data_IF_563423685922
#
_entry.id   IF_563423685922
#
_cell.length_a   1.000
_cell.length_b   1.000
_cell.length_c   1.000
_cell.angle_alpha   90.00
_cell.angle_beta   90.00
_cell.angle_gamma   90.00
#
_symmetry.space_group_name_H-M   'P 1'
#
loop_
_entity.id
_entity.type
_entity.pdbx_description
1 polymer ?
#
# COMPACT_ATOMS: atom_id res chain seq x y z
N UNK A 1 34.85 71.61 -1.02
CA UNK A 1 33.94 71.17 0.41
C UNK A 1 33.46 70.01 0.34
N UNK A 2 33.18 69.39 0.86
CA UNK A 2 32.42 68.07 0.55
C UNK A 2 31.19 68.46 1.33
N UNK A 3 30.00 67.89 0.98
CA UNK A 3 29.13 66.86 1.18
C UNK A 3 28.92 65.81 0.35
N UNK A 4 28.52 64.35 1.11
CA UNK A 4 28.86 63.54 1.82
C UNK A 4 28.33 62.06 1.03
N UNK A 5 28.89 60.71 1.09
CA UNK A 5 28.66 59.49 0.68
C UNK A 5 27.51 59.00 1.83
N UNK A 6 26.09 58.83 1.40
CA UNK A 6 24.89 58.52 2.08
C UNK A 6 25.05 56.55 1.15
N UNK A 7 25.58 55.84 2.51
CA UNK A 7 25.49 54.51 1.80
C UNK A 7 24.11 54.07 2.04
N UNK A 8 22.84 53.53 1.16
CA UNK A 8 21.42 53.29 1.35
C UNK A 8 21.62 51.53 1.29
N UNK A 9 21.87 51.26 2.71
CA UNK A 9 21.35 49.69 2.90
C UNK A 9 19.88 49.28 2.53
N UNK A 10 19.82 48.54 1.41
CA UNK A 10 19.10 47.32 0.97
C UNK A 10 19.18 46.13 2.05
N UNK A 11 18.16 46.63 3.11
CA UNK A 11 17.51 45.79 3.93
C UNK A 11 16.87 44.49 3.19
N UNK A 12 17.51 43.70 2.15
CA UNK A 12 16.61 42.39 1.78
C UNK A 12 16.39 41.63 3.23
N UNK A 13 15.35 41.66 3.63
CA UNK A 13 14.53 40.49 4.26
C UNK A 13 14.77 39.45 3.87
N UNK A 14 15.27 38.68 4.23
CA UNK A 14 15.96 37.30 3.91
C UNK A 14 14.61 36.56 4.48
N UNK A 15 13.46 36.31 4.25
CA UNK A 15 12.40 35.19 4.68
C UNK A 15 13.27 33.89 5.31
N UNK A 16 13.56 33.69 6.52
CA UNK A 16 14.24 32.78 7.32
C UNK A 16 13.30 31.37 6.89
N UNK A 17 14.12 30.55 5.67
CA UNK A 17 13.59 29.77 5.43
C UNK A 17 14.07 28.99 7.12
N UNK A 18 12.73 28.51 7.88
CA UNK A 18 12.82 27.64 8.94
C UNK A 18 13.95 25.91 8.66
N UNK A 19 14.57 26.17 9.55
CA UNK A 19 15.33 24.82 9.11
C UNK A 19 14.27 23.48 9.09
N UNK A 20 13.77 22.97 7.87
CA UNK A 20 13.28 21.83 8.02
C UNK A 20 13.30 20.98 9.04
N UNK A 21 12.32 20.47 9.76
CA UNK A 21 12.18 19.89 11.02
C UNK A 21 13.44 18.38 10.79
N UNK A 22 14.22 18.33 12.06
CA UNK A 22 14.56 17.18 12.16
C UNK A 22 14.26 16.06 13.19
N UNK A 23 12.99 15.67 12.95
CA UNK A 23 12.52 15.19 13.58
C UNK A 23 11.77 13.71 12.52
N UNK A 24 12.33 12.60 12.27
CA UNK A 24 11.90 11.51 11.63
C UNK A 24 10.49 10.99 11.87
N UNK A 25 9.43 11.68 12.38
CA UNK A 25 8.22 11.39 13.18
C UNK A 25 7.39 12.40 13.08
N UNK A 26 5.66 12.30 12.78
CA UNK A 26 5.22 13.13 12.20
C UNK A 26 4.24 13.09 13.54
N UNK A 27 4.43 14.34 14.28
CA UNK A 27 4.13 14.55 15.66
C UNK A 27 2.22 14.78 15.85
N UNK A 28 2.37 14.94 17.03
CA UNK A 28 1.05 15.48 17.57
C UNK A 28 0.67 16.59 16.93
N UNK A 29 -0.55 17.38 16.75
CA UNK A 29 -0.82 18.32 16.17
C UNK A 29 -0.24 18.91 14.80
N UNK A 30 0.78 18.03 14.49
CA UNK A 30 0.96 17.88 12.62
C UNK A 30 -0.08 17.72 11.76
N UNK A 31 0.29 18.84 10.45
CA UNK A 31 -0.64 18.92 9.80
C UNK A 31 0.23 19.02 8.00
N UNK A 32 -0.15 18.13 7.34
CA UNK A 32 0.66 18.15 6.06
C UNK A 32 -0.42 18.22 4.95
N UNK A 33 -0.66 18.92 3.81
CA UNK A 33 -1.61 19.18 2.91
C UNK A 33 -1.14 19.13 1.76
N UNK A 34 -1.90 18.50 0.65
CA UNK A 34 -1.24 18.22 -0.66
C UNK A 34 -2.37 19.38 -1.18
N UNK A 35 -2.39 20.34 -2.17
CA UNK A 35 -3.42 21.21 -2.89
C UNK A 35 -3.52 20.78 -4.21
N UNK A 36 -4.87 20.61 -4.00
CA UNK A 36 -5.23 19.60 -5.50
C UNK A 36 -5.64 20.87 -6.86
N UNK A 37 -5.17 20.42 -8.26
CA UNK A 37 -5.85 21.12 -9.30
C UNK A 37 -7.05 21.67 -9.23
N UNK A 38 -7.18 23.13 -9.49
CA UNK A 38 -8.43 23.99 -9.48
C UNK A 38 -9.43 23.36 -10.17
N UNK A 39 -9.02 22.62 -11.44
CA UNK A 39 -10.36 22.08 -12.15
C UNK A 39 -10.01 20.71 -12.13
N UNK A 40 -10.84 19.16 -12.14
CA UNK A 40 -10.91 18.01 -12.77
C UNK A 40 -10.06 17.19 -13.55
N UNK A 41 -8.80 16.83 -13.45
CA UNK A 41 -7.89 16.63 -14.35
C UNK A 41 -8.26 14.94 -14.53
N UNK A 42 -8.88 14.71 -15.58
CA UNK A 42 -8.65 12.99 -15.91
C UNK A 42 -7.28 12.48 -15.47
N UNK A 43 -7.63 11.50 -14.99
CA UNK A 43 -5.42 10.73 -15.01
C UNK A 43 -4.76 11.08 -14.33
N UNK A 44 -5.38 12.37 -13.48
CA UNK A 44 -4.16 12.92 -12.68
C UNK A 44 -3.43 11.96 -11.33
N UNK A 45 -2.35 11.79 -11.16
CA UNK A 45 -2.02 11.54 -9.87
C UNK A 45 -0.84 11.87 -9.36
N UNK A 46 -0.77 11.97 -8.12
CA UNK A 46 0.42 12.77 -7.08
C UNK A 46 0.61 11.74 -6.02
N UNK A 47 1.73 11.81 -6.05
CA UNK A 47 2.29 11.22 -4.38
C UNK A 47 3.33 12.60 -3.83
N UNK A 48 3.18 12.68 -2.71
CA UNK A 48 3.72 13.57 -1.86
C UNK A 48 4.14 12.90 -0.20
N UNK A 49 5.47 12.84 -0.30
CA UNK A 49 6.35 12.47 0.53
C UNK A 49 5.98 13.10 2.13
N UNK A 50 5.63 12.59 2.82
CA UNK A 50 5.22 12.84 4.72
C UNK A 50 6.54 12.71 5.08
N UNK A 51 7.16 11.06 5.30
CA UNK A 51 7.97 10.26 6.23
C UNK A 51 8.73 9.98 5.20
N UNK A 52 9.85 9.86 5.30
CA UNK A 52 11.15 9.13 4.43
C UNK A 52 11.66 8.46 5.54
N UNK A 53 12.04 6.69 5.55
CA UNK A 53 12.65 6.26 6.56
C UNK A 53 14.66 6.31 6.23
N UNK A 54 14.40 7.00 7.48
CA UNK A 54 16.63 7.00 7.54
C UNK A 54 16.97 5.83 7.22
N UNK A 55 18.13 6.07 6.35
CA UNK A 55 18.97 4.81 6.58
C UNK A 55 19.58 4.82 4.98
N UNK A 56 20.59 3.68 4.55
CA UNK A 56 21.43 3.61 3.79
C UNK A 56 21.15 2.32 2.88
N UNK A 57 19.71 1.34 3.32
CA UNK A 57 19.14 0.06 3.15
C UNK A 57 18.07 0.27 1.58
N UNK A 58 18.37 -0.29 0.31
CA UNK A 58 17.87 -0.16 -0.79
C UNK A 58 16.80 -1.23 -0.98
N UNK A 59 15.90 -0.81 -1.66
CA UNK A 59 14.94 0.51 -1.98
C UNK A 59 14.26 0.62 0.11
N UNK A 60 14.53 2.21 -0.17
CA UNK A 60 13.60 2.77 1.26
C UNK A 60 12.52 2.99 1.02
N UNK A 61 11.90 2.74 2.45
CA UNK A 61 9.94 2.91 2.56
C UNK A 61 9.98 4.21 2.60
N UNK A 62 8.89 4.79 1.95
CA UNK A 62 8.31 6.34 2.78
C UNK A 62 6.76 6.48 2.73
N UNK A 63 6.26 7.39 3.48
CA UNK A 63 4.94 7.39 3.84
C UNK A 63 4.13 8.45 3.20
N UNK A 64 3.49 8.64 2.56
CA UNK A 64 2.82 9.79 1.54
C UNK A 64 1.56 10.01 1.21
N UNK A 65 0.95 11.01 1.12
CA UNK A 65 -0.28 11.43 0.52
C UNK A 65 0.25 11.20 -0.57
N UNK A 66 -0.93 10.14 -1.32
CA UNK A 66 -1.49 9.57 -2.46
C UNK A 66 -2.76 10.79 -2.91
N UNK A 67 -2.77 11.11 -4.29
CA UNK A 67 -3.99 11.71 -4.83
C UNK A 67 -4.45 11.32 -5.89
N UNK A 68 -5.18 10.64 -6.82
CA UNK A 68 -5.80 10.23 -7.63
C UNK A 68 -7.04 10.56 -8.29
N UNK A 69 -7.20 10.73 -9.71
CA UNK A 69 -8.26 11.26 -10.12
C UNK A 69 -9.35 10.15 -9.96
N UNK A 70 -10.75 10.03 -9.36
CA UNK A 70 -11.75 9.54 -8.43
C UNK A 70 -12.52 9.61 -10.25
N UNK A 71 -13.50 8.66 -10.36
CA UNK A 71 -14.68 8.22 -11.41
C UNK A 71 -15.54 9.26 -11.35
N UNK A 72 -16.01 9.79 -10.12
CA UNK A 72 -16.81 10.63 -10.04
C UNK A 72 -16.58 12.27 -10.08
N UNK A 73 -15.24 12.70 -10.91
CA UNK A 73 -15.21 14.04 -10.94
C UNK A 73 -14.48 14.88 -9.96
N UNK A 74 -13.91 14.01 -9.00
CA UNK A 74 -13.05 14.61 -7.98
C UNK A 74 -11.82 13.64 -7.62
N UNK A 75 -11.21 14.13 -6.49
CA UNK A 75 -9.95 13.33 -6.01
C UNK A 75 -10.07 12.42 -4.98
N UNK A 76 -9.83 10.89 -5.47
CA UNK A 76 -9.25 10.54 -4.23
C UNK A 76 -7.93 10.73 -3.35
N UNK A 77 -7.76 10.35 -2.06
CA UNK A 77 -6.99 10.89 -1.60
C UNK A 77 -6.59 9.56 -0.31
N UNK A 78 -5.67 9.35 -0.41
CA UNK A 78 -5.02 7.96 0.45
C UNK A 78 -3.31 8.38 1.39
N UNK A 79 -3.36 7.71 2.33
CA UNK A 79 -1.67 7.95 3.13
C UNK A 79 -1.70 6.34 2.62
N UNK A 80 -0.26 6.06 2.18
CA UNK A 80 0.09 5.16 1.74
C UNK A 80 1.65 4.99 1.56
N UNK A 81 1.82 3.47 2.43
CA UNK A 81 3.26 3.59 2.23
C UNK A 81 4.04 2.99 0.94
N UNK A 82 5.13 3.13 0.69
CA UNK A 82 5.94 2.68 -0.42
C UNK A 82 6.90 2.37 -0.39
N UNK A 83 7.35 1.07 -1.19
CA UNK A 83 8.76 0.70 -0.99
C UNK A 83 9.40 1.13 -2.30
N UNK A 84 10.50 1.91 -2.55
CA UNK A 84 10.65 2.98 -3.77
C UNK A 84 9.37 3.20 -4.82
N UNK A 85 8.82 2.69 -5.79
CA UNK A 85 7.91 3.28 -6.21
C UNK A 85 6.47 2.25 -6.32
N UNK A 86 6.27 1.43 -5.34
CA UNK A 86 5.40 0.28 -5.35
C UNK A 86 4.63 0.47 -4.27
N UNK A 87 3.24 0.64 -4.42
CA UNK A 87 2.29 1.02 -3.16
C UNK A 87 2.56 -0.27 -2.25
N UNK A 88 3.15 -0.29 -1.28
CA UNK A 88 2.90 -1.91 -0.13
C UNK A 88 1.76 -1.98 0.88
N UNK A 89 1.49 -0.28 1.18
CA UNK A 89 0.14 -0.22 1.95
C UNK A 89 -1.18 1.13 1.34
N UNK A 90 -1.83 0.76 1.75
CA UNK A 90 -2.72 2.23 1.42
C UNK A 90 -3.85 2.09 3.07
N UNK A 91 -4.23 3.41 3.08
CA UNK A 91 -4.81 4.04 4.09
C UNK A 91 -6.39 3.85 3.26
N UNK A 92 -7.02 3.13 2.06
CA UNK A 92 -8.01 3.24 1.10
C UNK A 92 -9.42 2.47 1.74
N UNK A 93 -10.24 3.23 1.98
CA UNK A 93 -11.53 2.85 1.63
C UNK A 93 -12.34 2.99 0.57
N UNK A 94 -12.43 2.03 -0.53
CA UNK A 94 -12.64 1.66 -1.67
C UNK A 94 -14.27 2.17 -2.32
N UNK A 95 -14.69 1.69 -1.14
CA UNK A 95 -16.28 2.03 -1.24
C UNK A 95 -16.80 3.21 -0.45
N UNK A 96 -16.06 4.63 -0.28
CA UNK A 96 -16.91 5.48 -0.26
C UNK A 96 -16.29 6.84 -1.39
N UNK A 97 -17.43 6.98 -1.63
CA UNK A 97 -17.19 7.99 -3.37
C UNK A 97 -17.01 9.53 -2.84
N UNK A 98 -16.32 9.69 -1.85
CA UNK A 98 -16.30 11.16 -1.58
C UNK A 98 -14.30 11.45 -1.71
N UNK A 99 -14.80 12.50 -2.92
CA UNK A 99 -14.24 13.19 -3.79
C UNK A 99 -13.72 14.20 -3.08
N UNK A 100 -12.51 14.40 -2.72
CA UNK A 100 -11.63 15.36 -2.32
C UNK A 100 -12.00 16.80 -3.77
N UNK A 101 -12.13 17.75 -3.05
CA UNK A 101 -12.15 19.32 -4.64
C UNK A 101 -10.70 19.70 -4.72
N UNK A 102 -9.96 20.25 -3.49
CA UNK A 102 -9.52 21.12 -2.81
C UNK A 102 -7.96 21.17 -2.06
N UNK A 103 -8.14 20.15 -1.41
CA UNK A 103 -6.98 19.79 -0.17
C UNK A 103 -7.41 18.65 0.19
N UNK A 104 -6.07 17.51 0.06
CA UNK A 104 -5.47 16.12 0.48
C UNK A 104 -5.11 16.56 2.01
N UNK A 105 -5.49 16.32 2.76
CA UNK A 105 -4.89 16.73 4.39
C UNK A 105 -4.57 15.78 5.68
N UNK A 106 -3.43 15.24 5.80
CA UNK A 106 -3.11 14.21 6.86
C UNK A 106 -2.86 15.41 8.05
N UNK A 107 -4.13 14.67 9.22
CA UNK A 107 -3.71 15.65 10.60
C UNK A 107 -3.57 14.51 11.44
N UNK A 108 -2.23 14.43 12.63
CA UNK A 108 -2.47 13.90 13.62
C UNK A 108 -3.21 15.17 14.88
N UNK A 109 -4.19 15.03 15.14
CA UNK A 109 -4.81 15.47 16.18
C UNK A 109 -4.28 16.31 17.53
N UNK A 110 -4.66 16.59 18.34
CA UNK A 110 -3.90 16.65 19.83
C UNK A 110 -4.80 15.76 20.90
N UNK A 111 -5.88 15.13 20.86
CA UNK A 111 -6.00 13.90 21.00
C UNK A 111 -5.79 12.38 20.47
N UNK A 112 -4.77 12.40 19.38
CA UNK A 112 -4.16 11.53 19.05
C UNK A 112 -5.07 10.30 17.68
N UNK A 113 -5.47 11.42 17.19
CA UNK A 113 -6.48 10.97 15.55
C UNK A 113 -5.37 10.91 14.93
N UNK A 114 -4.89 10.27 13.94
CA UNK A 114 -4.72 10.38 12.27
C UNK A 114 -5.96 10.15 12.09
N UNK A 115 -5.88 11.23 10.91
CA UNK A 115 -7.04 11.52 9.77
C UNK A 115 -6.56 12.12 8.29
N UNK A 116 -7.35 11.68 7.66
CA UNK A 116 -6.84 12.23 6.24
C UNK A 116 -8.38 12.80 6.44
N UNK A 117 -8.50 14.57 5.56
CA UNK A 117 -9.56 15.42 5.69
C UNK A 117 -9.16 15.60 4.28
N UNK A 118 -10.36 16.56 3.78
CA UNK A 118 -10.87 17.15 2.62
C UNK A 118 -10.20 18.83 2.73
N UNK A 119 -9.46 19.56 3.62
CA UNK A 119 -8.99 20.49 4.06
C UNK A 119 -10.71 21.06 4.35
N UNK A 120 -11.90 20.93 4.30
CA UNK A 120 -13.41 21.39 4.74
C UNK A 120 -13.82 20.80 6.13
N UNK A 121 -13.33 19.89 6.68
CA UNK A 121 -13.32 19.10 7.61
C UNK A 121 -14.30 17.21 7.36
N UNK A 122 -14.48 17.31 6.14
CA UNK A 122 -14.69 16.18 5.94
C UNK A 122 -13.83 15.06 5.99
N UNK A 123 -14.09 13.82 6.91
CA UNK A 123 -12.78 13.12 6.78
C UNK A 123 -12.99 11.56 5.78
N UNK A 124 -11.43 11.61 5.14
CA UNK A 124 -11.52 10.54 4.02
C UNK A 124 -11.28 9.47 5.12
N UNK A 125 -10.42 9.25 5.74
CA UNK A 125 -10.21 8.19 6.56
C UNK A 125 -9.93 8.66 7.92
N UNK A 126 -9.34 7.72 8.82
CA UNK A 126 -8.89 7.79 9.92
C UNK A 126 -8.33 6.28 11.46
N UNK A 127 -7.73 6.96 11.53
CA UNK A 127 -6.97 5.78 12.35
C UNK A 127 -7.70 4.73 13.58
N UNK A 128 -9.08 5.38 14.02
CA UNK A 128 -9.64 5.17 15.08
C UNK A 128 -8.90 5.24 17.10
N UNK A 129 -7.52 6.12 16.75
CA UNK A 129 -6.97 6.40 17.92
C UNK A 129 -7.25 7.57 18.82
N UNK A 130 -8.38 8.07 18.87
CA UNK A 130 -8.71 8.74 19.43
C UNK A 130 -8.65 8.55 20.96
N UNK A 131 -8.54 9.69 22.17
CA UNK A 131 -8.02 9.40 23.13
C UNK A 131 -7.26 7.85 23.70
N UNK A 132 -6.42 7.74 22.78
CA UNK A 132 -5.93 6.54 22.45
C UNK A 132 -3.99 6.84 23.32
N UNK A 133 -3.71 8.16 23.68
CA UNK A 133 -2.63 8.42 23.95
C UNK A 133 -1.34 7.92 22.63
N UNK A 134 -1.83 8.52 21.73
CA UNK A 134 -0.85 8.49 20.48
C UNK A 134 -0.66 9.69 20.23
N UNK A 135 1.23 9.64 19.95
CA UNK A 135 1.60 11.14 20.05
C UNK A 135 2.61 11.59 18.60
N UNK A 136 3.02 10.34 17.99
CA UNK A 136 4.05 10.41 16.79
C UNK A 136 3.41 9.19 16.13
N UNK A 137 3.48 9.89 15.02
CA UNK A 137 3.13 8.60 13.62
C UNK A 137 4.79 8.64 13.33
N UNK A 138 5.26 7.02 13.31
CA UNK A 138 6.46 6.59 12.84
C UNK A 138 6.12 5.75 11.67
N UNK A 139 7.51 5.82 10.91
CA UNK A 139 7.89 4.87 9.62
C UNK A 139 9.12 4.02 10.04
N UNK A 140 8.69 2.29 10.40
CA UNK A 140 9.94 1.82 10.58
C UNK A 140 11.14 1.40 9.25
N UNK A 141 11.63 1.82 9.00
CA UNK A 141 12.78 1.83 8.20
C UNK A 141 13.57 0.40 7.69
N UNK A 142 13.15 -0.93 8.27
CA UNK A 142 13.44 -1.96 8.20
C UNK A 142 12.71 -2.84 7.38
N UNK A 143 11.42 -2.83 7.93
CA UNK A 143 9.89 -3.29 7.90
C UNK A 143 9.07 -2.40 6.62
N UNK A 144 9.20 -1.54 7.04
CA UNK A 144 7.70 -0.48 6.65
C UNK A 144 6.84 -0.42 7.22
N UNK A 145 6.55 -1.08 8.53
CA UNK A 145 5.11 -0.52 9.26
C UNK A 145 4.91 0.91 10.30
N UNK A 146 4.01 1.13 9.30
CA UNK A 146 3.47 2.22 9.94
C UNK A 146 3.01 2.44 11.25
N UNK A 147 3.46 2.81 12.30
CA UNK A 147 3.00 3.00 13.77
C UNK A 147 2.37 4.23 14.39
N UNK A 148 1.30 4.38 15.02
CA UNK A 148 1.05 5.57 16.06
C UNK A 148 2.02 4.80 17.39
N UNK A 149 2.75 5.86 17.91
CA UNK A 149 3.48 5.45 19.44
C UNK A 149 2.79 6.60 19.88
N UNK A 150 2.60 5.93 21.70
CA UNK A 150 2.87 6.76 22.42
C UNK A 150 3.83 7.33 22.79
N UNK A 151 3.51 8.59 24.12
CA UNK A 151 5.09 8.83 24.46
C UNK A 151 5.91 7.56 25.31
N UNK A 152 5.99 6.56 25.86
CA UNK A 152 6.34 5.48 26.22
C UNK A 152 7.18 4.74 24.87
N UNK A 153 6.79 4.62 23.38
CA UNK A 153 6.77 4.50 22.22
C UNK A 153 6.11 3.26 22.31
N UNK A 154 5.12 2.66 22.85
CA UNK A 154 4.37 1.66 22.40
C UNK A 154 3.57 1.83 21.59
N UNK A 155 3.28 0.67 20.40
CA UNK A 155 2.20 0.95 19.36
C UNK A 155 0.90 1.11 19.78
N UNK A 156 -0.02 1.65 19.49
CA UNK A 156 -1.00 2.34 19.92
C UNK A 156 -2.14 1.73 18.17
N UNK A 157 -1.46 1.93 17.62
CA UNK A 157 -2.14 1.46 15.77
C UNK A 157 -0.60 1.19 15.04
N UNK A 158 -1.26 0.23 14.07
CA UNK A 158 -0.06 -0.19 12.97
C UNK A 158 -0.65 -0.46 11.78
N UNK A 159 -0.04 -0.36 10.58
CA UNK A 159 -0.47 -0.40 9.48
C UNK A 159 -0.24 -2.22 9.01
N UNK A 160 0.46 -2.65 9.46
CA UNK A 160 0.46 -4.19 9.59
C UNK A 160 -0.89 -4.93 10.01
N UNK A 161 -1.41 -4.25 10.40
CA UNK A 161 -2.75 -5.10 11.52
C UNK A 161 -4.00 -5.42 10.17
N UNK A 162 -3.73 -4.54 8.97
CA UNK A 162 -4.76 -4.06 7.83
C UNK A 162 -4.05 -3.89 6.45
N UNK A 163 -3.54 -5.24 5.77
CA UNK A 163 -2.89 -5.93 5.00
C UNK A 163 -4.12 -4.92 3.50
N UNK A 164 -3.37 -4.17 2.45
CA UNK A 164 -4.04 -3.88 1.59
C UNK A 164 -4.37 -4.52 0.34
N UNK A 165 -3.47 -6.01 -0.15
CA UNK A 165 -2.98 -6.33 -1.06
C UNK A 165 -1.23 -7.33 -1.01
N UNK A 166 -0.26 -6.67 -0.06
CA UNK A 166 0.54 -6.69 -0.19
C UNK A 166 0.87 -7.36 1.41
N UNK A 167 1.71 -8.21 1.46
CA UNK A 167 2.46 -8.74 3.05
C UNK A 167 3.53 -8.51 2.83
N UNK A 168 4.76 -7.53 3.83
CA UNK A 168 5.85 -7.46 4.12
C UNK A 168 6.76 -7.95 5.12
N UNK A 169 7.39 -8.35 4.75
CA UNK A 169 8.76 -9.16 5.82
C UNK A 169 8.47 -8.35 7.34
N UNK A 170 8.62 -9.63 8.27
CA UNK A 170 8.16 -8.91 9.71
C UNK A 170 6.97 -8.61 9.67
N UNK A 171 6.10 -8.83 8.95
CA UNK A 171 4.28 -9.25 9.22
C UNK A 171 3.86 -10.72 10.02
N UNK A 172 3.05 -10.04 10.75
CA UNK A 172 2.30 -11.75 11.45
C UNK A 172 0.99 -11.26 11.80
N UNK A 173 0.35 -12.19 11.09
CA UNK A 173 -0.97 -12.41 11.18
C UNK A 173 -1.61 -13.46 11.86
N UNK A 174 -2.65 -13.27 12.59
CA UNK A 174 -3.76 -14.31 13.42
C UNK A 174 -4.64 -14.93 12.35
N UNK A 175 -4.78 -16.28 12.20
CA UNK A 175 -5.83 -16.81 11.11
C UNK A 175 -7.45 -16.65 11.60
N UNK A 176 -8.83 -16.34 11.54
CA UNK A 176 -8.82 -16.17 9.71
C UNK A 176 -8.16 -14.80 9.44
N UNK A 177 -7.43 -14.69 7.89
CA UNK A 177 -7.13 -12.87 7.11
C UNK A 177 -6.90 -12.86 6.00
N UNK A 178 -7.72 -11.95 5.46
CA UNK A 178 -7.26 -11.97 4.08
C UNK A 178 -7.03 -10.44 3.77
N UNK A 179 -6.99 -10.08 2.33
CA UNK A 179 -6.99 -9.00 1.72
C UNK A 179 -7.50 -9.02 0.41
N UNK A 180 -7.90 -7.93 -0.21
CA UNK A 180 -8.97 -7.76 -1.32
C UNK A 180 -8.25 -7.11 -2.49
N UNK A 181 -8.08 -6.83 -3.64
CA UNK A 181 -7.76 -5.92 -4.55
C UNK A 181 -8.79 -6.27 -5.82
N UNK A 182 -9.26 -5.05 -6.41
CA UNK A 182 -10.18 -4.77 -7.63
C UNK A 182 -8.82 -4.38 -8.53
N UNK A 183 -9.81 -4.87 -9.65
CA UNK A 183 -9.06 -4.80 -11.19
C UNK A 183 -9.16 -3.46 -11.56
N UNK A 184 -7.90 -2.53 -12.02
CA UNK A 184 -8.03 -1.12 -12.24
C UNK A 184 -9.31 -1.12 -13.81
N UNK A 185 -9.54 -1.93 -14.01
CA UNK A 185 -10.46 -1.81 -15.45
C UNK A 185 -11.83 -1.96 -15.58
N UNK A 186 -12.06 -2.91 -14.67
CA UNK A 186 -13.59 -3.68 -14.78
C UNK A 186 -14.04 -3.20 -13.52
N UNK A 187 -15.02 -2.09 -13.33
CA UNK A 187 -15.85 -2.06 -12.37
C UNK A 187 -17.03 -3.17 -12.02
N UNK A 188 -16.47 -4.26 -11.47
CA UNK A 188 -17.39 -5.25 -10.63
C UNK A 188 -16.86 -6.44 -10.16
N UNK A 189 -15.78 -7.14 -10.71
CA UNK A 189 -15.39 -8.17 -10.09
C UNK A 189 -13.74 -7.62 -9.33
N UNK A 190 -13.48 -8.56 -8.22
CA UNK A 190 -12.43 -7.75 -7.03
C UNK A 190 -11.54 -9.60 -7.14
N UNK A 191 -10.29 -9.81 -6.78
CA UNK A 191 -9.63 -10.62 -6.53
C UNK A 191 -9.68 -10.62 -4.68
N UNK A 192 -9.65 -11.79 -4.23
CA UNK A 192 -9.18 -12.16 -2.20
C UNK A 192 -7.85 -12.81 -2.50
N UNK A 193 -6.98 -12.61 -1.44
CA UNK A 193 -5.86 -13.81 -0.33
C UNK A 193 -6.67 -13.76 0.35
N UNK A 194 -6.79 -15.32 0.91
CA UNK A 194 -7.64 -15.76 2.16
C UNK A 194 -7.24 -16.72 2.91
N UNK A 195 -6.18 -16.42 4.26
CA UNK A 195 -5.30 -17.00 4.61
C UNK A 195 -6.55 -18.12 5.98
N UNK A 196 -7.01 -19.35 5.78
CA UNK A 196 -7.94 -20.22 7.01
C UNK A 196 -7.10 -20.55 7.17
N UNK A 197 -7.92 -21.36 8.50
CA UNK A 197 -7.43 -22.43 9.33
C UNK A 197 -7.29 -23.97 8.33
N UNK A 198 -7.22 -24.20 7.23
CA UNK A 198 -7.60 -25.34 6.71
C UNK A 198 -6.95 -25.32 5.32
N UNK A 199 -6.92 -23.64 4.37
CA UNK A 199 -6.04 -23.50 3.48
C UNK A 199 -5.75 -22.35 3.26
N UNK A 200 -4.80 -21.58 2.71
CA UNK A 200 -4.80 -20.24 1.67
C UNK A 200 -5.28 -20.47 0.43
N UNK A 201 -6.10 -19.62 -0.11
CA UNK A 201 -6.79 -19.69 -1.60
C UNK A 201 -6.96 -18.29 -1.46
N UNK A 202 -6.51 -18.08 -3.08
CA UNK A 202 -6.94 -16.74 -4.09
C UNK A 202 -8.21 -17.20 -4.67
N UNK A 203 -8.92 -15.94 -4.64
CA UNK A 203 -10.68 -16.21 -5.11
C UNK A 203 -10.68 -14.96 -6.03
N UNK A 204 -11.29 -15.00 -7.12
CA UNK A 204 -12.25 -14.24 -7.82
C UNK A 204 -13.90 -13.90 -7.42
N UNK A 205 -14.00 -12.66 -7.08
CA UNK A 205 -15.70 -12.42 -6.76
C UNK A 205 -16.27 -12.06 -7.82
N UNK A 206 -17.43 -12.38 -8.30
CA UNK A 206 -18.34 -11.54 -9.42
C UNK A 206 -19.74 -10.97 -8.58
N UNK A 207 -19.92 -10.27 -7.95
CA UNK A 207 -21.29 -9.91 -7.69
C UNK A 207 -21.32 -10.68 -5.54
N UNK A 208 -22.04 -11.67 -5.87
CA UNK A 208 -22.18 -12.83 -4.35
C UNK A 208 -21.32 -14.34 -5.06
N UNK A 209 -20.78 -14.17 -6.17
CA UNK A 209 -20.22 -15.36 -6.40
C UNK A 209 -18.76 -15.23 -6.56
N UNK A 210 -18.38 -16.46 -5.80
CA UNK A 210 -16.94 -16.62 -5.47
C UNK A 210 -16.48 -17.92 -6.34
N UNK A 211 -15.22 -18.12 -6.74
CA UNK A 211 -14.39 -19.25 -7.85
C UNK A 211 -12.87 -19.09 -6.90
N UNK A 212 -12.64 -19.99 -6.47
CA UNK A 212 -11.12 -20.45 -6.58
C UNK A 212 -10.57 -20.76 -7.41
N UNK A 213 -8.88 -19.94 -7.52
CA UNK A 213 -8.35 -20.15 -9.23
C UNK A 213 -6.86 -20.98 -8.48
N UNK A 214 -6.70 -20.54 -6.90
CA UNK A 214 -5.73 -20.98 -6.19
C UNK A 214 -5.46 -21.57 -4.84
N UNK A 215 -5.05 -22.59 -4.66
CA UNK A 215 -4.88 -23.22 -2.93
C UNK A 215 -3.92 -23.67 -2.87
N UNK A 216 -3.25 -23.89 -1.23
CA UNK A 216 -2.45 -24.08 -1.06
C UNK A 216 -3.18 -24.83 0.71
N UNK A 217 -3.22 -25.86 0.68
CA UNK A 217 -3.28 -26.72 1.65
C UNK A 217 -2.16 -27.39 2.70
N UNK A 218 -1.54 -27.16 3.88
CA UNK A 218 -0.64 -27.97 4.39
C UNK A 218 -0.27 -29.43 4.27
N UNK A 219 0.91 -29.69 4.78
CA UNK A 219 0.79 -30.83 4.04
C UNK A 219 0.66 -31.94 5.27
N UNK A 220 0.38 -31.55 5.95
CA UNK A 220 -0.44 -32.16 7.59
C UNK A 220 -1.83 -31.83 7.89
N UNK A 221 -2.60 -32.43 8.06
CA UNK A 221 -3.91 -32.31 8.14
C UNK A 221 -4.14 -31.35 9.44
N UNK A 222 -3.30 -30.38 9.78
CA UNK A 222 -2.97 -29.97 10.93
C UNK A 222 -3.52 -28.34 10.68
N UNK A 223 -4.65 -27.88 11.41
CA UNK A 223 -5.05 -26.59 11.62
C UNK A 223 -3.69 -25.54 11.80
N UNK A 224 -3.66 -24.33 10.87
CA UNK A 224 -2.74 -23.19 10.51
C UNK A 224 -3.70 -22.36 11.78
N UNK A 225 -2.89 -21.44 12.21
CA UNK A 225 -3.40 -20.50 13.50
C UNK A 225 -2.46 -19.35 13.34
N UNK A 226 -1.86 -19.20 12.29
CA UNK A 226 -0.54 -17.67 11.88
C UNK A 226 0.06 -17.85 11.02
N UNK A 227 0.01 -16.90 10.41
CA UNK A 227 1.25 -16.63 9.08
C UNK A 227 2.22 -15.41 9.52
N UNK A 228 3.41 -16.28 9.12
CA UNK A 228 4.42 -15.18 9.06
C UNK A 228 5.24 -14.89 7.81
N UNK A 229 5.27 -13.65 7.95
CA UNK A 229 5.94 -13.20 6.38
C UNK A 229 7.64 -12.64 6.70
N UNK A 230 8.39 -13.75 5.92
CA UNK A 230 9.77 -12.77 6.60
C UNK A 230 10.47 -12.58 5.13
N UNK A 231 11.90 -12.56 5.01
CA UNK A 231 12.68 -12.94 3.77
C UNK A 231 13.16 -13.74 2.70
N UNK A 232 12.49 -14.84 3.30
CA UNK A 232 12.25 -16.31 2.48
C UNK A 232 10.91 -16.56 2.73
N UNK A 233 9.68 -15.73 2.52
CA UNK A 233 8.59 -16.04 2.26
C UNK A 233 7.40 -15.92 3.06
N UNK A 234 6.43 -16.57 2.53
CA UNK A 234 5.20 -16.70 3.92
C UNK A 234 5.41 -17.96 4.23
N UNK A 235 5.07 -18.15 5.79
CA UNK A 235 4.86 -19.34 6.85
C UNK A 235 3.78 -19.56 7.32
N UNK A 236 3.04 -20.40 6.88
CA UNK A 236 1.88 -21.29 7.99
C UNK A 236 2.32 -21.46 9.37
N UNK A 237 1.76 -21.31 10.12
CA UNK A 237 1.85 -22.06 11.40
C UNK A 237 1.04 -22.80 12.42
N UNK A 238 0.99 -23.84 13.05
CA UNK A 238 -0.25 -24.14 13.74
C UNK A 238 -0.26 -23.62 14.96
N UNK A 239 -1.13 -23.55 15.79
CA UNK A 239 -1.59 -22.99 17.34
C UNK A 239 0.00 -22.95 18.37
N UNK A 240 1.23 -23.63 18.15
CA UNK A 240 2.06 -24.08 18.68
C UNK A 240 3.02 -23.29 18.39
N UNK A 241 2.74 -22.27 16.85
CA UNK A 241 3.94 -22.02 16.41
C UNK A 241 4.86 -22.54 15.61
N UNK A 242 4.48 -23.52 15.37
CA UNK A 242 5.23 -24.67 14.30
C UNK A 242 5.41 -24.64 12.99
N UNK A 243 6.14 -24.53 11.83
CA UNK A 243 5.32 -24.53 10.18
C UNK A 243 4.71 -25.29 9.87
N UNK A 244 3.61 -25.47 9.16
CA UNK A 244 3.04 -26.59 8.83
C UNK A 244 2.64 -26.41 7.21
N UNK A 245 2.97 -24.93 6.56
CA UNK A 245 2.73 -24.93 5.18
C UNK A 245 3.98 -23.49 5.28
N UNK A 246 4.25 -23.45 3.50
CA UNK A 246 5.20 -22.49 3.13
C UNK A 246 5.14 -21.74 1.33
N UNK A 247 5.28 -21.08 1.52
CA UNK A 247 4.88 -20.12 0.14
C UNK A 247 6.53 -19.74 -0.21
N UNK A 248 7.75 -20.28 -0.94
CA UNK A 248 8.99 -20.04 -0.94
C UNK A 248 9.15 -19.82 -2.01
N UNK A 249 10.42 -19.13 -2.56
CA UNK A 249 10.54 -18.82 -3.93
C UNK A 249 10.82 -19.63 -4.71
N UNK A 250 10.64 -19.98 -5.66
CA UNK A 250 11.04 -21.29 -7.35
C UNK A 250 11.73 -20.65 -7.56
N UNK A 251 12.29 -19.37 -7.67
CA UNK A 251 14.36 -19.03 -8.38
C UNK A 251 14.53 -17.90 -7.11
N UNK A 252 15.91 -18.29 -6.99
CA UNK A 252 16.36 -17.38 -6.08
C UNK A 252 17.03 -16.19 -6.65
N UNK A 253 16.18 -14.86 -6.33
CA UNK A 253 16.55 -13.63 -7.19
C UNK A 253 17.03 -12.43 -5.78
N UNK A 254 17.57 -12.67 -4.52
CA UNK A 254 17.40 -12.65 -3.45
C UNK A 254 16.65 -12.64 -2.14
N UNK A 255 16.61 -11.85 -1.12
CA UNK A 255 15.56 -11.49 -0.38
C UNK A 255 13.98 -11.06 -0.71
N UNK A 256 13.39 -11.86 -0.49
CA UNK A 256 11.82 -11.52 -0.67
C UNK A 256 11.33 -10.01 0.00
N UNK A 257 10.99 -9.08 -0.85
CA UNK A 257 10.68 -7.70 -0.08
C UNK A 257 9.15 -8.23 -0.01
N UNK A 258 8.33 -8.84 -0.90
CA UNK A 258 6.57 -8.70 -0.63
C UNK A 258 6.13 -10.00 -1.15
N UNK A 259 5.12 -10.43 -0.34
CA UNK A 259 4.18 -11.14 -1.52
C UNK A 259 3.45 -10.13 -1.71
N UNK A 260 2.79 -10.72 -2.84
CA UNK A 260 1.42 -9.51 -3.68
C UNK A 260 0.35 -10.42 -4.44
N UNK A 261 -0.91 -9.58 -3.96
CA UNK A 261 -2.11 -10.10 -5.46
C UNK A 261 -1.94 -8.80 -5.86
N UNK A 262 -1.92 -8.76 -7.21
CA UNK A 262 -2.25 -8.26 -8.36
C UNK A 262 -3.49 -7.66 -8.76
N UNK A 263 -4.05 -6.36 -8.99
CA UNK A 263 -5.09 -6.18 -9.98
C UNK A 263 -5.42 -7.18 -10.89
N UNK A 264 -4.10 -7.76 -11.33
CA UNK A 264 -4.63 -8.79 -12.43
C UNK A 264 -4.91 -9.78 -11.89
N UNK A 265 -4.95 -10.52 -10.32
CA UNK A 265 -5.37 -11.39 -10.01
C UNK A 265 -4.13 -12.42 -9.67
N UNK A 266 -2.67 -12.07 -10.47
CA UNK A 266 -1.38 -13.23 -10.38
C UNK A 266 -1.10 -12.71 -8.17
N UNK A 267 -0.85 -13.65 -8.38
CA UNK A 267 0.07 -13.84 -6.61
C UNK A 267 1.68 -14.62 -6.86
N UNK A 268 1.86 -13.44 -5.78
CA UNK A 268 3.66 -14.13 -6.14
C UNK A 268 3.99 -13.15 -5.10
N UNK A 269 5.85 -13.76 -4.84
CA UNK A 269 7.02 -13.48 -4.11
C UNK A 269 7.72 -12.34 -4.85
N UNK A 270 8.36 -11.30 -4.61
CA UNK A 270 8.95 -10.45 -5.62
C UNK A 270 10.34 -9.87 -4.34
N UNK A 271 11.48 -9.97 -5.70
CA UNK A 271 12.46 -9.58 -4.41
C UNK A 271 13.00 -8.36 -5.39
N UNK A 272 13.93 -7.50 -5.04
CA UNK A 272 14.76 -6.13 -5.81
C UNK A 272 15.48 -6.23 -6.31
N UNK A 273 15.55 -6.12 -7.79
CA UNK A 273 16.72 -6.08 -8.58
C UNK A 273 16.90 -4.98 -8.73
N UNK A 274 18.27 -4.85 -7.83
CA UNK A 274 18.76 -3.29 -7.53
C UNK A 274 19.75 -2.74 -8.99
N UNK A 275 19.39 -3.53 -10.09
CA UNK A 275 20.54 -3.03 -11.39
C UNK A 275 19.12 -2.72 -12.50
N UNK A 276 18.12 -2.79 -12.05
CA UNK A 276 17.14 -2.37 -13.08
C UNK A 276 16.33 -0.95 -12.11
N UNK A 277 16.35 -1.29 -11.03
CA UNK A 277 15.34 -0.57 -10.11
C UNK A 277 14.21 -0.79 -9.97
N UNK A 278 13.67 -2.18 -9.77
CA UNK A 278 12.43 -2.68 -9.87
C UNK A 278 11.96 -3.97 -9.26
N UNK A 279 11.19 -4.57 -8.85
CA UNK A 279 10.65 -5.36 -8.40
C UNK A 279 10.16 -6.55 -10.07
N UNK A 280 11.12 -7.91 -9.22
CA UNK A 280 10.73 -8.87 -10.43
C UNK A 280 10.16 -10.06 -9.31
N UNK A 281 10.08 -11.22 -10.11
CA UNK A 281 8.64 -12.35 -9.27
C UNK A 281 9.82 -13.43 -9.25
N UNK A 282 10.42 -13.79 -8.04
CA UNK A 282 10.56 -14.50 -7.37
C UNK A 282 9.76 -15.92 -7.33
N UNK A 283 8.68 -16.36 -7.56
CA UNK A 283 7.44 -17.00 -7.47
C UNK A 283 5.91 -16.45 -7.95
N UNK A 284 5.83 -17.50 -8.59
CA UNK A 284 4.31 -17.05 -9.11
C UNK A 284 3.28 -18.14 -9.06
N UNK A 285 2.34 -18.17 -9.04
CA UNK A 285 1.29 -19.08 -8.29
C UNK A 285 0.31 -19.71 -9.49
N UNK A 286 0.29 -18.87 -10.56
CA UNK A 286 -0.14 -19.69 -12.05
C UNK A 286 0.77 -18.94 -12.93
N UNK A 287 0.44 -19.41 -14.00
CA UNK A 287 1.07 -18.86 -15.21
C UNK A 287 0.10 -17.60 -16.18
N UNK A 288 0.44 -16.72 -16.90
CA UNK A 288 -0.81 -15.57 -16.88
C UNK A 288 -1.87 -15.97 -18.04
N UNK A 289 -2.00 -16.98 -18.87
CA UNK A 289 -3.01 -17.60 -18.84
C UNK A 289 -3.74 -18.51 -18.22
N UNK A 290 -3.55 -19.03 -17.57
CA UNK A 290 -4.20 -19.56 -16.35
C UNK A 290 -4.74 -18.76 -15.23
N UNK A 291 -4.35 -17.53 -14.75
CA UNK A 291 -5.66 -16.22 -14.39
C UNK A 291 -6.71 -15.99 -14.43
N UNK A 292 -7.52 -15.83 -13.68
CA UNK A 292 -9.08 -15.30 -14.00
C UNK A 292 -8.94 -14.40 -14.82
N UNK A 293 -9.92 -13.80 -15.91
CA UNK A 293 -9.82 -13.07 -16.88
C UNK A 293 -8.59 -12.00 -17.87
N UNK A 294 -7.36 -12.84 -17.69
CA UNK A 294 -6.06 -12.36 -18.07
C UNK A 294 -6.62 -11.91 -19.02
N UNK A 295 -7.26 -12.18 -19.99
CA UNK A 295 -7.55 -11.68 -21.56
C UNK A 295 -8.40 -10.40 -21.14
N UNK A 296 -9.18 -10.63 -20.52
CA UNK A 296 -10.87 -9.62 -20.14
C UNK A 296 -11.81 -10.70 -20.53
N UNK A 297 -12.94 -9.71 -20.79
CA UNK A 297 -14.20 -10.43 -20.65
C UNK A 297 -14.74 -11.10 -22.02
N UNK A 298 -13.58 -10.71 -23.20
CA UNK A 298 -13.95 -11.01 -24.22
C UNK A 298 -12.88 -11.24 -25.30
N UNK A 299 -11.88 -11.90 -25.08
CA UNK A 299 -10.53 -12.74 -25.88
C UNK A 299 -10.30 -13.68 -24.99
N UNK A 300 -9.52 -14.95 -25.78
CA UNK A 300 -9.33 -15.79 -24.81
C UNK A 300 -7.48 -15.37 -25.15
N UNK A 301 -7.14 -16.71 -24.07
CA UNK A 301 -5.38 -16.42 -23.90
C UNK A 301 -5.04 -18.04 -25.10
N UNK A 302 -4.05 -17.69 -25.71
CA UNK A 302 -3.66 -18.51 -26.41
C UNK A 302 -2.37 -19.10 -25.53
N UNK A 303 -1.83 -20.49 -26.12
CA UNK A 303 -0.91 -21.18 -25.79
C UNK A 303 0.48 -19.76 -25.79
N UNK A 304 0.75 -19.06 -26.64
CA UNK A 304 1.92 -18.38 -26.80
C UNK A 304 1.57 -17.01 -25.92
N UNK A 305 0.56 -16.74 -24.95
CA UNK A 305 0.45 -16.30 -23.39
C UNK A 305 -0.21 -14.62 -24.70
N UNK A 306 -0.33 -14.51 -25.67
CA UNK A 306 -1.43 -13.62 -26.18
C UNK A 306 -2.94 -13.96 -26.52
N UNK A 307 -3.30 -12.62 -25.84
CA UNK A 307 -4.93 -12.25 -26.16
C UNK A 307 -5.12 -12.11 -27.49
N UNK A 308 -6.42 -12.88 -27.52
CA UNK A 308 -6.79 -12.89 -29.08
C UNK A 308 -8.60 -12.86 -29.00
N UNK A 309 -9.35 -11.15 -29.77
CA UNK A 309 -10.67 -11.21 -29.74
C UNK A 309 -11.45 -12.81 -30.17
N UNK A 310 -12.41 -13.26 -29.58
CA UNK A 310 -13.31 -13.56 -29.88
C UNK A 310 -13.92 -13.47 -31.04
N UNK A 311 -14.25 -12.51 -31.50
CA UNK A 311 -14.89 -11.92 -32.95
C UNK A 311 -13.68 -12.33 -34.05
N UNK A 312 -12.22 -12.56 -33.51
CA UNK A 312 -11.67 -12.73 -34.77
C UNK A 312 -11.05 -13.97 -35.09
N UNK A 313 -12.47 -14.86 -34.47
CA UNK A 313 -12.16 -16.44 -34.70
C UNK A 313 -13.82 -17.21 -35.52
N UNK A 314 -14.33 -16.00 -35.57
CA UNK A 314 -15.58 -15.92 -36.32
C UNK A 314 -16.80 -17.14 -35.70
N UNK A 315 -16.53 -17.38 -34.46
CA UNK A 315 -17.66 -17.96 -33.96
C UNK A 315 -18.92 -17.11 -33.58
N UNK A 316 -20.05 -16.98 -34.26
CA UNK A 316 -21.25 -15.92 -33.18
C UNK A 316 -21.71 -16.71 -31.88
#
# INVERSE_FOLDING_TARGET
MSPGCTWGALLLAALLLQPALSSPDFRVGARFAVRLPGAYQPGFAQRTTVLEAAGKREPRFAAAVSVEAGTGGGYLCSLVVLLANVTVWASDRSDQEFAARAVCQLELTEDGQLRLTDGARAVVWWSGTAGQGAKALHLDSKTGNLRLLDDKKHTVWQSFDKPTGKLLPGQWLRLPSYFTVSPAKISSPFYSLELDGDKIAAYIYFGERKYSYWELTPSSNQAMAFAGMDESGLTMYDGRRRPVAKISPAVNKGPVRFLALGDDGSLGLYAYDSRHGNFTPSYEALAFCDLPLSCGVLAVCSLSGSCRDFAARGVR
#
